data_IF_445843634605
#
_entry.id   IF_445843634605
#
_cell.length_a   1.000
_cell.length_b   1.000
_cell.length_c   1.000
_cell.angle_alpha   90.00
_cell.angle_beta   90.00
_cell.angle_gamma   90.00
#
_symmetry.space_group_name_H-M   'P 1'
#
loop_
_entity.id
_entity.type
_entity.pdbx_description
1 polymer ?
#
# COMPACT_ATOMS: atom_id res chain seq x y z
N UNK A 1 -30.63 20.86 6.68
CA UNK A 1 -30.28 19.65 7.08
C UNK A 1 -28.99 19.61 8.30
N UNK A 2 -29.29 18.54 9.03
CA UNK A 2 -28.58 18.39 10.44
C UNK A 2 -27.19 18.20 9.77
N UNK A 3 -25.92 18.58 10.28
CA UNK A 3 -24.41 18.96 10.02
C UNK A 3 -23.95 17.42 10.83
N UNK A 4 -24.37 16.70 11.20
CA UNK A 4 -24.04 14.92 11.31
C UNK A 4 -24.12 14.12 10.35
N UNK A 5 -25.90 14.48 9.76
CA UNK A 5 -26.05 14.12 8.51
C UNK A 5 -25.19 14.35 7.51
N UNK A 6 -25.05 15.44 6.94
CA UNK A 6 -24.04 15.53 5.54
C UNK A 6 -22.81 15.31 6.27
N UNK A 7 -22.00 15.23 6.91
CA UNK A 7 -20.44 14.41 7.17
C UNK A 7 -21.29 12.89 6.94
N UNK A 8 -21.91 12.36 7.39
CA UNK A 8 -22.13 10.86 6.97
C UNK A 8 -22.51 10.43 5.45
N UNK A 9 -23.10 11.67 5.08
CA UNK A 9 -23.74 11.20 3.77
C UNK A 9 -22.10 11.57 2.81
N UNK A 10 -21.57 12.64 3.01
CA UNK A 10 -19.96 12.95 2.46
C UNK A 10 -19.23 11.40 2.65
N UNK A 11 -19.32 10.92 3.39
CA UNK A 11 -17.93 9.91 4.33
C UNK A 11 -18.52 9.00 3.03
N UNK A 12 -19.94 8.05 3.59
CA UNK A 12 -20.14 7.38 2.22
C UNK A 12 -20.26 7.24 0.71
N UNK A 13 -20.53 8.69 0.27
CA UNK A 13 -20.16 8.86 -0.99
C UNK A 13 -18.90 8.76 -1.43
N UNK A 14 -18.06 9.31 -0.55
CA UNK A 14 -16.48 8.76 -0.77
C UNK A 14 -15.81 7.19 -0.78
N UNK A 15 -16.93 6.40 0.68
CA UNK A 15 -16.31 5.36 0.49
C UNK A 15 -17.12 4.57 -0.57
N UNK A 16 -18.45 4.97 -0.91
CA UNK A 16 -18.75 4.28 -2.31
C UNK A 16 -17.85 4.33 -3.50
N UNK A 17 -17.55 5.92 -3.69
CA UNK A 17 -16.93 6.11 -4.88
C UNK A 17 -15.62 5.49 -4.84
N UNK A 18 -14.58 5.64 -3.95
CA UNK A 18 -13.51 4.95 -4.16
C UNK A 18 -13.43 3.34 -4.01
N UNK A 19 -14.50 2.83 -3.22
CA UNK A 19 -14.61 1.28 -3.14
C UNK A 19 -15.21 0.85 -4.94
N UNK A 20 -15.54 1.52 -5.02
CA UNK A 20 -16.26 1.21 -6.81
C UNK A 20 -14.60 1.19 -7.50
N UNK A 21 -13.83 1.89 -7.49
CA UNK A 21 -13.09 2.65 -8.58
C UNK A 21 -12.13 1.66 -8.43
N UNK A 22 -11.62 1.69 -7.05
CA UNK A 22 -10.28 0.32 -6.88
C UNK A 22 -10.39 -1.04 -6.89
N UNK A 23 -12.38 -1.14 -6.92
CA UNK A 23 -12.30 -2.63 -7.50
C UNK A 23 -12.25 -2.85 -8.90
N UNK A 24 -12.83 -1.66 -9.68
CA UNK A 24 -12.59 -1.90 -11.22
C UNK A 24 -11.32 -1.32 -11.57
N UNK A 25 -10.18 -0.49 -11.14
CA UNK A 25 -8.65 -0.90 -11.20
C UNK A 25 -8.09 -2.28 -10.65
N UNK A 26 -8.56 -2.64 -9.80
CA UNK A 26 -8.05 -4.12 -9.93
C UNK A 26 -8.61 -5.14 -9.63
N UNK A 27 -9.91 -5.38 -11.11
CA UNK A 27 -9.82 -6.60 -12.09
C UNK A 27 -9.22 -6.02 -13.06
N UNK A 28 -9.42 -4.66 -13.16
CA UNK A 28 -8.34 -4.22 -14.74
C UNK A 28 -6.93 -4.70 -15.13
N UNK A 29 -6.69 -4.81 -13.91
CA UNK A 29 -4.98 -4.98 -13.75
C UNK A 29 -4.82 -7.04 -14.85
N UNK A 30 -5.52 -7.59 -14.51
CA UNK A 30 -5.63 -8.45 -15.10
C UNK A 30 -5.14 -8.53 -16.86
N UNK A 31 -5.97 -7.46 -17.22
CA UNK A 31 -5.63 -7.15 -18.93
C UNK A 31 -4.95 -6.14 -18.96
N UNK A 32 -4.97 -5.00 -18.26
CA UNK A 32 -4.34 -3.46 -18.37
C UNK A 32 -2.66 -3.62 -19.16
N UNK A 33 -2.09 -4.65 -18.77
CA UNK A 33 -0.31 -4.46 -18.97
C UNK A 33 -0.82 -5.61 -20.56
N UNK A 34 -0.15 -5.25 -21.19
CA UNK A 34 0.34 -5.86 -22.44
C UNK A 34 2.12 -6.30 -22.47
N UNK A 35 2.20 -7.26 -22.76
CA UNK A 35 3.61 -7.65 -22.92
C UNK A 35 4.07 -6.95 -24.67
N UNK A 36 5.33 -6.05 -24.74
CA UNK A 36 5.99 -5.47 -25.44
C UNK A 36 6.58 -6.42 -26.45
N UNK A 37 5.68 -6.95 -27.33
CA UNK A 37 6.39 -8.12 -28.15
C UNK A 37 7.28 -7.68 -29.47
N UNK A 38 7.42 -6.88 -29.79
CA UNK A 38 7.84 -6.23 -30.90
C UNK A 38 8.75 -4.65 -30.72
N UNK A 39 9.41 -4.75 -29.49
CA UNK A 39 10.20 -3.62 -29.39
C UNK A 39 11.72 -3.80 -29.77
N UNK A 40 11.83 -2.81 -31.02
CA UNK A 40 13.22 -3.05 -31.86
C UNK A 40 14.69 -2.39 -31.28
N UNK A 41 14.19 -0.98 -30.29
CA UNK A 41 14.98 -0.37 -29.74
C UNK A 41 15.58 -0.54 -28.37
N UNK A 42 16.60 0.58 -28.21
CA UNK A 42 17.66 0.03 -26.93
C UNK A 42 16.48 -0.08 -25.26
N UNK A 43 16.40 -0.24 -24.43
CA UNK A 43 15.55 -0.10 -23.12
C UNK A 43 15.85 1.16 -22.66
N UNK A 44 17.24 1.60 -22.73
CA UNK A 44 17.25 3.16 -22.26
C UNK A 44 16.85 4.08 -23.31
N UNK A 45 15.68 4.09 -24.42
CA UNK A 45 15.12 4.77 -24.97
C UNK A 45 13.83 4.76 -24.83
N UNK A 46 13.23 3.49 -23.80
CA UNK A 46 12.10 3.47 -23.83
C UNK A 46 11.57 4.68 -23.18
N UNK A 47 10.14 5.10 -23.25
CA UNK A 47 9.42 5.89 -22.34
C UNK A 47 9.41 5.63 -20.96
N UNK A 48 8.77 6.06 -20.09
CA UNK A 48 8.29 5.81 -18.33
C UNK A 48 7.07 4.93 -18.75
N UNK A 49 6.53 5.16 -19.35
CA UNK A 49 5.09 4.49 -19.70
C UNK A 49 5.55 2.74 -20.49
N UNK A 50 6.35 2.66 -21.50
CA UNK A 50 7.14 1.82 -22.37
C UNK A 50 7.48 0.98 -21.28
N UNK A 51 8.11 1.09 -20.40
CA UNK A 51 9.53 0.48 -19.48
C UNK A 51 8.19 -0.05 -17.89
N UNK A 52 7.11 0.74 -17.52
CA UNK A 52 5.89 0.36 -16.76
C UNK A 52 5.06 -0.71 -17.09
N UNK A 53 4.69 -0.68 -18.65
CA UNK A 53 4.03 -1.71 -19.30
C UNK A 53 4.65 -3.10 -19.64
N UNK A 54 6.35 -2.88 -19.96
CA UNK A 54 6.81 -3.86 -20.23
C UNK A 54 7.47 -4.59 -18.91
N UNK A 55 7.52 -4.05 -17.90
CA UNK A 55 7.73 -4.32 -16.20
C UNK A 55 6.65 -5.61 -15.82
N UNK A 56 5.75 -4.75 -16.04
CA UNK A 56 4.10 -5.39 -15.50
C UNK A 56 3.62 -6.33 -16.41
N UNK A 57 4.38 -6.73 -17.55
CA UNK A 57 3.37 -7.01 -18.59
C UNK A 57 4.90 -7.91 -18.98
N UNK A 58 5.74 -8.41 -18.14
CA UNK A 58 6.69 -9.66 -17.81
C UNK A 58 5.95 -10.94 -17.57
N UNK A 59 5.21 -10.42 -16.08
CA UNK A 59 4.19 -11.71 -15.38
C UNK A 59 3.13 -10.84 -14.86
N UNK A 60 2.05 -11.76 -15.47
CA UNK A 60 0.75 -11.60 -14.90
C UNK A 60 0.59 -11.17 -13.58
N UNK A 61 1.06 -12.17 -13.01
CA UNK A 61 1.09 -12.56 -11.47
C UNK A 61 1.33 -10.79 -10.29
N UNK A 62 2.11 -10.23 -10.82
CA UNK A 62 2.31 -9.44 -9.98
C UNK A 62 1.23 -8.20 -10.11
N UNK A 63 0.99 -7.71 -11.59
CA UNK A 63 -0.14 -6.81 -11.26
C UNK A 63 -1.61 -7.46 -10.88
N UNK A 64 -1.99 -9.22 -10.78
CA UNK A 64 -2.41 -9.49 -10.02
C UNK A 64 -2.80 -9.30 -9.01
N UNK A 65 -1.51 -9.57 -8.05
CA UNK A 65 -1.45 -9.53 -6.46
C UNK A 65 -1.93 -7.81 -6.16
N UNK A 66 -1.25 -7.02 -7.10
CA UNK A 66 -2.09 -5.73 -6.43
C UNK A 66 -3.11 -5.14 -6.81
N UNK A 67 -3.78 -5.70 -7.84
CA UNK A 67 -5.33 -5.52 -8.11
C UNK A 67 -6.06 -6.56 -7.04
N UNK A 68 -5.64 -7.62 -6.41
CA UNK A 68 -6.20 -8.49 -5.51
C UNK A 68 -6.08 -7.50 -4.02
N UNK A 69 -5.16 -7.07 -3.44
CA UNK A 69 -5.27 -6.15 -2.71
C UNK A 69 -5.72 -4.85 -2.96
N UNK A 70 -6.05 -4.23 -3.93
CA UNK A 70 -7.04 -3.00 -4.42
C UNK A 70 -8.42 -3.28 -3.96
N UNK A 71 -8.69 -4.62 -4.46
CA UNK A 71 -10.29 -5.35 -4.07
C UNK A 71 -10.47 -5.97 -2.99
N UNK A 72 -9.65 -6.10 -2.22
CA UNK A 72 -9.28 -6.59 -0.70
C UNK A 72 -9.77 -5.00 0.21
N UNK A 73 -8.83 -4.22 -0.63
CA UNK A 73 -9.09 -2.96 0.20
C UNK A 73 -10.20 -2.34 0.27
N UNK A 74 -10.46 -2.53 -1.31
CA UNK A 74 -12.11 -1.59 -1.64
C UNK A 74 -12.81 -2.50 -0.31
N UNK A 75 -12.90 -3.99 -0.81
CA UNK A 75 -13.71 -4.34 0.09
C UNK A 75 -14.35 -4.11 1.60
N UNK A 76 -13.00 -3.85 2.42
CA UNK A 76 -12.42 -3.59 3.55
C UNK A 76 -13.33 -1.95 3.91
N UNK A 77 -13.07 -1.02 2.82
CA UNK A 77 -13.60 0.11 3.26
C UNK A 77 -15.07 0.51 3.10
N UNK A 78 -15.76 -0.66 2.39
CA UNK A 78 -17.23 -0.18 2.58
C UNK A 78 -17.87 -0.66 3.72
N UNK A 79 -17.12 -1.88 4.59
CA UNK A 79 -17.33 -1.93 5.75
C UNK A 79 -17.37 -1.28 7.03
N UNK A 80 -17.99 -0.43 7.91
CA UNK A 80 -17.83 0.33 8.90
C UNK A 80 -16.60 -0.22 9.86
N UNK A 81 -16.84 -1.81 10.30
CA UNK A 81 -15.71 -2.36 10.71
C UNK A 81 -14.61 -2.08 10.76
N UNK A 82 -14.16 -2.39 9.21
CA UNK A 82 -13.44 -2.86 8.80
C UNK A 82 -12.36 -1.57 8.03
N UNK A 83 -13.80 -0.33 7.77
CA UNK A 83 -12.62 0.43 6.91
C UNK A 83 -11.30 1.23 7.14
N UNK A 84 -11.01 1.31 8.27
CA UNK A 84 -9.84 2.03 8.77
C UNK A 84 -8.88 1.43 8.03
N UNK A 85 -8.84 0.21 7.95
CA UNK A 85 -8.04 -0.88 7.57
C UNK A 85 -8.14 -0.86 6.25
N UNK A 86 -9.25 -1.02 5.60
CA UNK A 86 -9.33 -0.54 4.16
C UNK A 86 -8.36 0.74 3.39
N UNK A 87 -8.99 1.79 4.35
CA UNK A 87 -8.37 3.06 3.77
C UNK A 87 -7.09 2.78 3.91
N UNK A 88 -6.12 2.31 5.16
CA UNK A 88 -4.69 1.87 5.14
C UNK A 88 -4.05 1.40 3.94
N UNK A 89 -5.07 0.36 3.87
CA UNK A 89 -4.45 -0.61 2.65
C UNK A 89 -4.29 -0.18 1.79
N UNK A 90 -5.71 0.21 1.03
CA UNK A 90 -5.33 1.63 0.32
C UNK A 90 -4.31 2.49 -0.24
N UNK A 91 -4.25 3.24 1.07
CA UNK A 91 -3.37 4.34 0.99
C UNK A 91 -1.91 4.28 0.81
N UNK A 92 -1.62 2.70 1.27
CA UNK A 92 -0.29 2.37 1.19
C UNK A 92 0.20 1.89 -0.11
N UNK A 93 -1.02 1.08 -0.81
CA UNK A 93 -0.67 1.33 -2.00
C UNK A 93 -0.95 2.40 -3.48
N UNK A 94 -1.87 3.12 -3.09
CA UNK A 94 -2.31 4.24 -3.83
C UNK A 94 -0.76 5.11 -3.53
N UNK A 95 -0.08 5.20 -2.67
CA UNK A 95 1.01 6.17 -2.17
C UNK A 95 2.06 5.25 -3.32
N UNK A 96 2.25 4.16 -3.67
CA UNK A 96 3.03 3.51 -4.20
C UNK A 96 2.98 3.52 -5.92
N UNK A 97 1.40 3.56 -6.21
CA UNK A 97 1.15 4.06 -7.61
C UNK A 97 1.11 5.57 -7.96
N UNK A 98 1.39 6.53 -7.47
CA UNK A 98 1.47 7.84 -7.20
C UNK A 98 3.16 8.02 -7.48
N UNK A 99 3.86 7.53 -6.80
CA UNK A 99 5.10 7.73 -6.76
C UNK A 99 5.66 6.90 -8.35
N UNK A 100 5.05 5.74 -9.10
CA UNK A 100 5.27 5.09 -10.03
C UNK A 100 4.70 6.28 -11.20
N UNK A 101 3.21 6.60 -11.35
CA UNK A 101 2.65 7.39 -11.87
C UNK A 101 3.68 8.61 -12.75
N UNK A 102 3.91 8.79 -11.26
CA UNK A 102 4.95 10.57 -11.14
C UNK A 102 6.09 10.36 -12.04
N UNK A 103 6.99 9.48 -11.48
CA UNK A 103 8.46 9.02 -12.36
C UNK A 103 8.59 8.67 -13.41
N UNK A 104 7.16 7.93 -13.96
CA UNK A 104 7.33 7.49 -15.30
C UNK A 104 5.99 8.23 -16.18
N UNK A 105 5.93 9.12 -15.78
CA UNK A 105 5.14 9.96 -16.66
C UNK A 105 3.24 9.35 -16.75
N UNK A 106 3.34 8.60 -15.87
CA UNK A 106 1.82 8.18 -16.24
C UNK A 106 0.50 9.17 -16.20
N UNK A 107 -0.39 9.30 -17.00
CA UNK A 107 -1.80 10.14 -17.35
C UNK A 107 -2.59 9.96 -16.54
N UNK A 108 -2.70 8.45 -15.99
CA UNK A 108 -3.41 8.67 -14.18
C UNK A 108 -3.29 8.67 -13.05
N UNK A 109 -2.23 10.13 -13.02
CA UNK A 109 -1.66 10.40 -11.81
C UNK A 109 -2.92 11.23 -11.16
N UNK A 110 -2.89 11.75 -12.02
CA UNK A 110 -4.19 12.78 -11.19
C UNK A 110 -5.34 12.44 -10.55
N UNK A 111 -5.57 10.80 -11.38
CA UNK A 111 -6.53 10.41 -10.60
C UNK A 111 -6.38 9.61 -9.39
N UNK A 112 -4.87 8.93 -9.25
CA UNK A 112 -4.43 8.58 -8.15
C UNK A 112 -4.44 9.50 -7.04
N UNK A 113 -3.62 10.88 -6.90
CA UNK A 113 -4.10 11.71 -6.24
C UNK A 113 -5.42 11.57 -5.74
N UNK A 114 -6.11 12.06 -6.43
CA UNK A 114 -7.66 12.16 -5.97
C UNK A 114 -8.36 11.07 -5.02
N UNK A 115 -8.14 10.16 -5.66
CA UNK A 115 -8.37 8.95 -4.85
C UNK A 115 -7.75 8.75 -3.51
N UNK A 116 -6.43 9.37 -3.71
CA UNK A 116 -5.58 9.43 -1.86
C UNK A 116 -6.09 10.11 -1.16
N UNK A 117 -6.59 11.64 -1.62
CA UNK A 117 -7.42 12.65 -0.93
C UNK A 117 -8.48 12.40 -0.21
N UNK A 118 -9.02 11.27 -1.65
CA UNK A 118 -10.63 10.82 -0.47
C UNK A 118 -10.60 10.21 0.12
N UNK A 119 -9.40 9.23 0.06
CA UNK A 119 -8.96 8.46 1.27
C UNK A 119 -8.65 8.88 2.60
N UNK A 120 -7.80 10.08 2.70
CA UNK A 120 -7.51 10.83 3.70
C UNK A 120 -8.67 11.83 4.39
N UNK A 121 -9.62 12.33 3.25
CA UNK A 121 -10.94 12.59 4.03
C UNK A 121 -11.66 11.64 4.93
N UNK A 122 -11.92 10.54 4.16
CA UNK A 122 -12.60 9.45 4.92
C UNK A 122 -11.71 8.63 6.22
N UNK A 123 -10.66 8.83 6.69
CA UNK A 123 -9.76 8.78 7.48
C UNK A 123 -9.63 10.13 8.86
N UNK A 124 -9.74 11.26 8.20
CA UNK A 124 -10.17 12.51 8.94
C UNK A 124 -11.93 12.51 9.36
N UNK A 125 -12.49 12.01 8.68
CA UNK A 125 -14.07 11.94 9.45
C UNK A 125 -13.88 10.94 10.44
N UNK A 126 -12.93 9.82 10.36
CA UNK A 126 -13.07 8.64 10.87
C UNK A 126 -11.73 8.63 12.13
N UNK A 127 -11.01 10.24 12.72
CA UNK A 127 -10.30 10.45 13.32
C UNK A 127 -9.92 9.87 14.60
N UNK A 128 -11.53 10.10 15.43
CA UNK A 128 -11.20 9.37 16.44
C UNK A 128 -11.11 7.95 16.51
N UNK A 129 -11.92 7.18 16.15
CA UNK A 129 -11.36 5.93 15.80
C UNK A 129 -9.36 5.75 15.41
N UNK A 130 -9.27 5.94 14.65
CA UNK A 130 -7.85 6.23 14.13
C UNK A 130 -6.64 6.28 15.21
N UNK A 131 -6.90 7.85 15.49
CA UNK A 131 -6.18 7.95 16.74
C UNK A 131 -6.33 6.64 18.47
N UNK A 132 -7.65 6.26 18.33
CA UNK A 132 -7.93 5.32 19.25
C UNK A 132 -7.27 3.74 18.94
N UNK A 133 -6.80 3.46 17.48
CA UNK A 133 -6.55 2.64 16.86
C UNK A 133 -5.13 2.40 17.07
N UNK A 134 -4.03 3.79 16.94
CA UNK A 134 -2.53 4.76 17.34
C UNK A 134 -2.31 4.28 18.46
N UNK A 135 -3.03 4.53 19.66
CA UNK A 135 -3.08 4.46 20.85
C UNK A 135 -3.24 3.35 21.37
N UNK A 136 -4.07 2.60 21.23
CA UNK A 136 -4.38 0.92 21.74
C UNK A 136 -2.43 0.08 21.09
N UNK A 137 -2.23 0.43 19.85
CA UNK A 137 -1.17 -0.06 19.40
C UNK A 137 -0.13 0.19 20.37
N UNK A 138 0.06 1.60 20.20
CA UNK A 138 1.67 2.22 21.36
C UNK A 138 1.54 2.11 22.98
N UNK A 139 0.24 1.92 23.12
CA UNK A 139 0.00 1.90 24.60
C UNK A 139 0.86 0.84 25.09
N UNK A 140 1.04 -0.47 24.39
CA UNK A 140 1.90 -1.17 24.45
C UNK A 140 1.01 -2.01 25.73
N UNK A 141 1.20 -3.36 25.94
CA UNK A 141 0.71 -4.19 27.28
C UNK A 141 1.72 -3.22 28.36
N UNK A 142 1.20 -2.50 29.17
CA UNK A 142 1.99 -1.84 30.06
C UNK A 142 2.57 -2.98 31.22
N UNK A 143 3.23 -3.83 30.70
CA UNK A 143 3.97 -5.29 30.97
C UNK A 143 5.24 -4.42 31.36
N UNK A 144 5.59 -3.82 32.63
CA UNK A 144 6.85 -3.65 32.67
C UNK A 144 7.67 -4.37 33.09
N UNK A 145 8.12 -4.52 31.83
CA UNK A 145 9.35 -5.51 31.15
C UNK A 145 10.33 -5.15 31.21
N UNK A 146 11.09 -5.00 33.03
CA UNK A 146 12.26 -4.33 33.02
C UNK A 146 13.61 -5.53 32.13
N UNK A 147 14.01 -5.09 31.45
CA UNK A 147 14.92 -6.28 30.57
C UNK A 147 16.02 -6.54 32.18
N UNK A 148 16.11 -7.53 31.94
CA UNK A 148 17.13 -7.64 33.27
C UNK A 148 18.41 -7.82 32.31
N UNK A 149 19.41 -8.08 33.11
CA UNK A 149 21.20 -8.19 32.46
C UNK A 149 21.36 -9.43 31.63
N UNK A 150 20.65 -10.07 31.88
CA UNK A 150 20.63 -11.48 31.01
C UNK A 150 19.91 -11.22 29.38
N UNK A 151 19.04 -10.84 29.71
CA UNK A 151 17.86 -9.97 28.54
C UNK A 151 19.00 -9.24 27.62
N UNK A 152 19.54 -8.33 28.37
CA UNK A 152 20.68 -7.29 27.19
C UNK A 152 21.82 -7.91 26.84
N UNK A 153 22.10 -9.27 27.31
CA UNK A 153 23.24 -9.92 27.11
C UNK A 153 22.72 -10.68 25.66
N UNK A 154 21.53 -11.66 25.99
CA UNK A 154 20.77 -12.41 25.14
C UNK A 154 20.78 -11.48 23.52
N UNK A 155 20.08 -10.04 23.54
CA UNK A 155 20.17 -9.18 22.83
C UNK A 155 21.57 -8.70 22.10
N UNK A 156 22.21 -8.54 22.79
CA UNK A 156 23.96 -8.56 22.00
C UNK A 156 24.38 -9.84 21.20
N UNK A 157 23.93 -11.24 21.99
CA UNK A 157 24.47 -12.33 21.29
C UNK A 157 23.43 -12.54 19.58
N UNK A 158 22.40 -11.75 19.83
CA UNK A 158 21.60 -11.90 18.90
C UNK A 158 21.75 -10.86 17.97
N UNK A 159 22.57 -10.14 17.95
CA UNK A 159 23.30 -8.99 17.32
C UNK A 159 24.22 -9.27 16.52
N UNK A 160 25.30 -9.89 16.93
CA UNK A 160 26.46 -10.83 16.84
C UNK A 160 25.79 -12.30 15.87
N UNK A 161 24.86 -12.79 16.14
CA UNK A 161 24.14 -13.60 15.49
C UNK A 161 24.01 -13.24 14.15
N UNK A 162 22.89 -12.21 14.10
CA UNK A 162 22.63 -11.57 12.95
C UNK A 162 23.61 -10.98 11.99
N UNK A 163 24.60 -10.09 12.49
CA UNK A 163 25.90 -10.12 11.65
C UNK A 163 26.71 -11.20 11.16
N UNK A 164 26.70 -12.33 12.49
CA UNK A 164 27.15 -13.52 11.40
C UNK A 164 26.74 -14.27 10.24
N UNK A 165 25.48 -14.13 10.20
CA UNK A 165 24.40 -14.87 9.33
C UNK A 165 24.33 -13.73 7.85
N UNK A 166 24.71 -12.38 8.11
CA UNK A 166 24.83 -11.13 7.38
C UNK A 166 25.95 -11.59 6.53
N UNK A 167 27.36 -12.17 7.16
CA UNK A 167 28.46 -12.13 6.29
C UNK A 167 28.19 -14.04 5.52
N UNK A 168 27.40 -14.70 6.38
CA UNK A 168 27.20 -15.95 5.60
C UNK A 168 26.24 -15.87 4.12
N UNK A 169 25.37 -14.92 4.54
CA UNK A 169 24.40 -14.82 3.26
C UNK A 169 25.40 -13.93 2.28
N UNK A 170 26.42 -12.99 2.58
CA UNK A 170 27.27 -12.28 1.83
C UNK A 170 27.94 -13.66 0.45
N UNK A 171 28.79 -14.72 1.44
CA UNK A 171 29.43 -15.70 0.97
C UNK A 171 28.90 -16.78 0.35
N UNK A 172 26.93 -16.86 0.55
CA UNK A 172 26.76 -17.79 -0.46
C UNK A 172 26.06 -16.87 -1.92
N UNK A 173 25.85 -15.59 -1.27
CA UNK A 173 25.19 -15.26 -2.39
C UNK A 173 26.62 -14.41 -3.83
N UNK A 174 27.95 -14.94 -3.51
CA UNK A 174 29.38 -14.47 -4.38
C UNK A 174 29.46 -12.91 -4.44
N UNK A 175 28.60 -12.29 -3.40
CA UNK A 175 28.77 -10.82 -3.49
C UNK A 175 29.87 -9.92 -1.87
#
# INVERSE_FOLDING_TARGET
MNRKLLIKAIEWSLVIFVSFYMATYGVAKYVQFDTIKNYNGKVSEMSGHQIMWAFYGYTVAYPLIIGFIEILGAACLLFYRTRIFGAILLSILLFNIILQDYFYEILALGSAIFFQLSIFIILYINKQRVLALVKNMFAGIHTGVKYSNKDKILMLIAIVVMVVLLVLVKSLLHI
#
